data_IF_291326829907
#
_entry.id   IF_291326829907
#
_cell.length_a   1.000
_cell.length_b   1.000
_cell.length_c   1.000
_cell.angle_alpha   90.00
_cell.angle_beta   90.00
_cell.angle_gamma   90.00
#
_symmetry.space_group_name_H-M   'P 1'
#
loop_
_entity.id
_entity.type
_entity.pdbx_description
1 polymer ?
#
# COMPACT_ATOMS: atom_id res chain seq x y z
N UNK A 1 -29.87 0.62 -8.67
CA UNK A 1 -28.55 0.94 -9.75
C UNK A 1 -27.62 0.21 -9.61
N UNK A 2 -26.97 0.22 -11.18
CA UNK A 2 -25.40 -0.90 -11.69
C UNK A 2 -24.45 0.22 -11.17
N UNK A 3 -23.73 -0.49 -10.54
CA UNK A 3 -22.42 -0.29 -9.78
C UNK A 3 -21.22 0.11 -10.74
N UNK A 4 -20.90 1.39 -11.08
CA UNK A 4 -20.21 1.15 -12.27
C UNK A 4 -18.45 -0.07 -11.78
N UNK A 5 -18.06 -0.54 -12.83
CA UNK A 5 -16.63 -1.59 -12.93
C UNK A 5 -15.97 -0.55 -13.24
N UNK A 6 -15.87 0.45 -13.39
CA UNK A 6 -14.20 0.69 -13.25
C UNK A 6 -14.56 2.50 -12.97
N UNK A 7 -13.78 2.91 -12.10
CA UNK A 7 -14.04 4.05 -11.03
C UNK A 7 -14.99 4.72 -10.01
N UNK A 8 -15.78 3.90 -9.42
CA UNK A 8 -16.83 3.99 -8.79
C UNK A 8 -16.93 5.28 -7.83
N UNK A 9 -15.75 5.68 -7.31
CA UNK A 9 -15.90 7.08 -6.78
C UNK A 9 -16.40 8.10 -7.74
N UNK A 10 -16.55 8.38 -8.69
CA UNK A 10 -17.26 9.15 -9.54
C UNK A 10 -18.42 9.24 -9.43
N UNK A 11 -19.40 8.49 -9.39
CA UNK A 11 -20.71 7.53 -9.14
C UNK A 11 -21.31 8.13 -7.48
N UNK A 12 -20.55 7.96 -6.69
CA UNK A 12 -20.37 7.69 -5.22
C UNK A 12 -20.70 9.53 -4.68
N UNK A 13 -19.93 10.70 -5.74
CA UNK A 13 -19.50 11.54 -5.84
C UNK A 13 -20.82 12.10 -6.02
N UNK A 14 -21.48 11.70 -7.35
CA UNK A 14 -22.73 12.30 -7.73
C UNK A 14 -23.68 11.84 -7.30
N UNK A 15 -23.99 9.95 -6.41
CA UNK A 15 -25.11 10.16 -5.73
C UNK A 15 -24.66 11.46 -4.28
N UNK A 16 -23.81 11.66 -3.99
CA UNK A 16 -23.41 12.42 -2.73
C UNK A 16 -24.13 14.06 -3.08
N UNK A 17 -24.08 14.10 -4.42
CA UNK A 17 -24.35 15.72 -4.61
C UNK A 17 -25.85 15.40 -4.78
N UNK A 18 -26.40 14.11 -5.37
CA UNK A 18 -27.68 14.39 -5.60
C UNK A 18 -28.80 13.74 -3.70
N UNK A 19 -28.09 13.05 -3.32
CA UNK A 19 -28.72 12.80 -2.21
C UNK A 19 -27.91 13.20 -1.08
N UNK A 20 -27.23 13.81 -0.75
CA UNK A 20 -26.76 14.29 0.45
C UNK A 20 -25.03 13.83 1.20
N UNK A 21 -24.88 13.73 2.29
CA UNK A 21 -23.36 13.66 3.38
C UNK A 21 -23.63 11.65 3.22
N UNK A 22 -24.65 11.37 3.02
CA UNK A 22 -25.10 9.90 3.21
C UNK A 22 -25.62 9.21 2.61
N UNK A 23 -25.60 7.88 2.10
CA UNK A 23 -26.00 7.56 0.66
C UNK A 23 -25.96 5.70 1.04
N UNK A 24 -27.00 5.52 1.14
CA UNK A 24 -27.13 4.25 1.89
C UNK A 24 -27.49 2.96 0.84
N UNK A 25 -26.94 2.44 0.51
CA UNK A 25 -27.20 1.03 -0.77
C UNK A 25 -27.77 -0.01 -0.15
N UNK A 26 -29.09 -0.50 0.03
CA UNK A 26 -29.68 -1.49 0.41
C UNK A 26 -29.40 -2.90 0.28
N UNK A 27 -29.56 -2.98 -1.27
CA UNK A 27 -28.73 -4.03 -1.77
C UNK A 27 -27.75 -4.72 -1.56
N UNK A 28 -26.38 -4.04 -1.23
CA UNK A 28 -25.43 -4.04 -0.88
C UNK A 28 -25.21 -3.91 0.57
N UNK A 29 -25.80 -3.41 1.20
CA UNK A 29 -25.25 -3.22 2.65
C UNK A 29 -24.70 -2.17 2.74
N UNK A 30 -24.36 -1.29 1.93
CA UNK A 30 -23.26 -0.66 1.86
C UNK A 30 -23.54 0.92 2.25
N UNK A 31 -22.45 1.33 3.02
CA UNK A 31 -23.00 3.20 3.59
C UNK A 31 -22.00 3.67 2.82
N UNK A 32 -22.08 4.78 1.85
CA UNK A 32 -21.14 6.12 1.35
C UNK A 32 -20.91 7.22 2.38
N UNK A 33 -20.02 7.68 2.12
CA UNK A 33 -19.58 8.70 3.33
C UNK A 33 -19.15 9.50 1.84
N UNK A 34 -19.63 10.41 1.99
CA UNK A 34 -19.44 11.41 0.73
C UNK A 34 -18.89 13.04 1.30
N UNK A 35 -18.95 13.37 3.05
CA UNK A 35 -18.43 14.43 3.21
C UNK A 35 -17.23 14.73 4.78
N UNK A 36 -16.13 15.29 4.24
CA UNK A 36 -15.13 14.45 5.68
C UNK A 36 -15.80 14.90 6.98
N UNK A 37 -16.69 15.95 7.22
CA UNK A 37 -17.19 15.97 8.56
C UNK A 37 -17.67 14.12 9.26
N UNK A 38 -18.29 13.99 8.06
CA UNK A 38 -19.40 12.70 8.84
C UNK A 38 -18.24 11.71 8.39
N UNK A 39 -17.13 11.54 7.71
CA UNK A 39 -16.02 10.45 7.78
C UNK A 39 -14.94 10.89 9.39
N UNK A 40 -14.59 12.22 9.75
CA UNK A 40 -13.97 12.30 10.82
C UNK A 40 -14.92 11.83 12.06
N UNK A 41 -16.44 12.14 11.67
CA UNK A 41 -17.41 11.59 13.04
C UNK A 41 -17.26 10.44 13.35
N UNK A 42 -17.45 9.51 12.10
CA UNK A 42 -17.50 7.78 12.28
C UNK A 42 -16.22 7.53 12.09
N UNK A 43 -15.12 7.83 11.67
CA UNK A 43 -13.83 7.08 11.49
C UNK A 43 -12.60 7.06 12.23
N UNK A 44 -13.05 8.48 12.64
CA UNK A 44 -11.94 8.75 13.85
C UNK A 44 -12.71 9.06 15.46
N UNK A 45 -13.58 9.96 15.29
CA UNK A 45 -14.57 9.95 16.98
C UNK A 45 -14.55 8.92 17.56
N UNK A 46 -15.73 8.18 16.50
CA UNK A 46 -16.31 6.53 16.87
C UNK A 46 -15.36 5.75 16.50
N UNK A 47 -14.08 5.68 15.44
CA UNK A 47 -13.36 4.51 15.38
C UNK A 47 -13.55 2.81 15.96
N UNK A 48 -13.71 2.98 17.00
CA UNK A 48 -14.10 1.77 18.13
C UNK A 48 -14.88 0.74 17.50
N UNK A 49 -15.82 1.79 16.95
CA UNK A 49 -17.35 1.16 16.20
C UNK A 49 -17.84 0.88 15.17
N UNK A 50 -16.64 1.71 14.41
CA UNK A 50 -16.51 1.76 12.53
C UNK A 50 -15.04 0.63 12.18
N UNK A 51 -14.02 0.92 12.81
CA UNK A 51 -12.91 0.04 12.55
C UNK A 51 -12.85 -1.41 12.06
N UNK A 52 -14.01 -2.00 12.44
CA UNK A 52 -14.00 -3.54 11.63
C UNK A 52 -13.96 -3.79 9.79
N UNK A 53 -13.35 -4.61 9.79
CA UNK A 53 -13.19 -5.27 7.79
C UNK A 53 -13.89 -6.17 7.56
N UNK A 54 -14.18 -6.23 6.32
CA UNK A 54 -15.22 -7.11 5.39
C UNK A 54 -13.91 -7.86 4.76
N UNK A 55 -13.96 -9.07 5.10
CA UNK A 55 -12.85 -10.32 5.05
C UNK A 55 -13.83 -10.42 3.20
N UNK A 56 -12.98 -10.00 2.24
CA UNK A 56 -13.69 -10.57 0.98
C UNK A 56 -13.77 -12.01 0.23
N UNK A 57 -14.42 -12.51 0.05
CA UNK A 57 -14.56 -13.91 -0.42
C UNK A 57 -13.20 -14.22 -1.29
N UNK A 58 -12.44 -13.54 -2.04
CA UNK A 58 -11.53 -13.53 -2.69
C UNK A 58 -10.11 -13.76 -2.11
N UNK A 59 -10.13 -13.24 -0.91
CA UNK A 59 -9.38 -13.38 0.25
C UNK A 59 -9.04 -14.36 0.75
N UNK A 60 -10.45 -15.21 0.95
CA UNK A 60 -10.79 -16.31 1.71
C UNK A 60 -10.24 -17.70 0.69
N UNK A 61 -10.97 -17.63 -0.13
CA UNK A 61 -10.52 -18.14 -1.67
C UNK A 61 -8.63 -18.51 -1.94
N UNK A 62 -7.87 -17.40 -1.94
CA UNK A 62 -7.20 -16.97 -2.21
C UNK A 62 -5.91 -17.79 -0.79
N UNK A 63 -6.72 -18.03 0.04
CA UNK A 63 -6.27 -18.44 1.59
C UNK A 63 -5.09 -16.99 1.87
N UNK A 64 -5.08 -15.76 1.26
CA UNK A 64 -4.29 -14.82 1.57
C UNK A 64 -3.74 -14.50 2.77
N UNK A 65 -4.80 -14.04 3.58
CA UNK A 65 -4.70 -14.21 5.27
C UNK A 65 -3.76 -15.68 5.87
N UNK A 66 -4.78 -16.98 5.04
CA UNK A 66 -4.09 -18.37 6.15
C UNK A 66 -2.48 -18.25 5.28
N UNK A 67 -2.73 -17.95 4.13
CA UNK A 67 -0.93 -18.82 3.51
C UNK A 67 -0.06 -17.42 3.78
N UNK A 68 0.01 -15.89 3.59
CA UNK A 68 0.81 -14.94 3.56
C UNK A 68 0.81 -14.63 4.69
N UNK A 69 0.14 -14.90 5.77
CA UNK A 69 0.19 -14.62 7.29
C UNK A 69 -0.21 -13.02 7.30
N UNK A 70 -0.52 -12.55 6.13
CA UNK A 70 -0.82 -11.03 6.02
C UNK A 70 -2.09 -10.50 7.19
N UNK A 71 -1.31 -9.96 8.04
CA UNK A 71 -2.17 -9.64 8.81
C UNK A 71 -1.88 -7.67 9.39
N UNK A 72 -2.74 -7.11 8.37
CA UNK A 72 -2.92 -5.96 8.94
C UNK A 72 -3.81 -5.05 8.09
N UNK A 73 -3.74 -5.05 6.59
CA UNK A 73 -5.29 -4.18 6.07
C UNK A 73 -6.05 -4.84 6.08
N UNK A 74 -6.50 -6.50 5.58
CA UNK A 74 -8.09 -6.52 5.56
C UNK A 74 -8.38 -7.72 6.52
N UNK A 75 -8.00 -7.48 7.63
CA UNK A 75 -8.12 -8.36 8.87
C UNK A 75 -9.35 -7.59 9.92
N UNK A 76 -10.07 -8.52 10.38
CA UNK A 76 -11.03 -8.35 11.30
C UNK A 76 -10.63 -7.11 12.40
N UNK A 77 -11.23 -6.75 12.92
CA UNK A 77 -10.72 -6.11 14.05
C UNK A 77 -10.77 -6.90 15.56
N UNK A 78 -9.63 -7.10 16.12
CA UNK A 78 -9.21 -8.18 17.09
C UNK A 78 -8.04 -7.71 18.11
N UNK A 79 -7.57 -9.07 19.03
CA UNK A 79 -6.38 -8.75 20.00
C UNK A 79 -5.16 -9.16 18.91
N UNK A 80 -5.49 -9.53 18.19
CA UNK A 80 -4.29 -10.09 16.84
C UNK A 80 -4.13 -9.04 16.21
N UNK A 81 -4.67 -8.35 15.67
CA UNK A 81 -5.20 -7.14 14.57
C UNK A 81 -4.31 -6.05 15.28
N UNK A 82 -4.70 -5.73 16.39
CA UNK A 82 -3.82 -4.36 17.54
C UNK A 82 -2.77 -4.75 17.89
N UNK A 83 -2.31 -6.55 18.29
CA UNK A 83 -0.61 -6.78 18.27
C UNK A 83 0.03 -6.11 17.33
N UNK A 84 -0.52 -6.78 15.60
CA UNK A 84 0.66 -6.54 14.36
C UNK A 84 0.28 -5.06 14.46
N UNK A 85 -0.54 -4.01 14.48
CA UNK A 85 -0.74 -2.50 14.11
C UNK A 85 -0.02 -2.13 14.78
N UNK A 86 -0.10 -2.48 16.56
CA UNK A 86 1.19 -1.56 17.70
C UNK A 86 2.45 -2.28 16.76
N UNK A 87 2.79 -2.99 16.38
CA UNK A 87 4.19 -3.38 15.60
C UNK A 87 4.88 -2.16 14.61
N UNK A 88 4.04 -2.29 14.28
CA UNK A 88 4.09 -1.41 12.51
C UNK A 88 3.70 0.55 13.07
N UNK A 89 3.18 0.46 14.27
CA UNK A 89 3.28 2.26 14.69
C UNK A 89 4.87 1.99 15.38
N UNK A 90 5.43 0.95 16.36
CA UNK A 90 6.65 0.75 16.64
C UNK A 90 7.73 1.06 15.79
N UNK A 91 7.63 0.50 14.29
CA UNK A 91 8.39 0.51 13.60
C UNK A 91 8.55 2.02 12.42
N UNK A 92 7.37 2.10 12.19
CA UNK A 92 6.96 3.46 11.28
C UNK A 92 6.59 5.14 12.41
N UNK A 93 6.61 4.97 13.67
CA UNK A 93 6.58 6.16 14.36
C UNK A 93 7.81 7.34 13.67
N UNK A 94 7.21 8.62 13.93
CA UNK A 94 7.61 9.81 13.63
C UNK A 94 9.13 9.95 14.25
N UNK A 95 9.39 9.26 15.33
CA UNK A 95 10.35 9.49 15.68
C UNK A 95 11.43 8.19 15.05
N UNK A 96 11.15 7.37 14.34
CA UNK A 96 11.97 6.19 13.63
C UNK A 96 12.05 6.63 12.16
N UNK A 97 11.52 7.67 11.14
CA UNK A 97 11.03 8.10 10.15
C UNK A 97 12.78 8.60 9.63
N UNK A 98 13.56 9.07 10.37
CA UNK A 98 15.00 9.31 9.66
C UNK A 98 16.19 8.36 9.70
N UNK A 99 15.64 7.11 10.07
CA UNK A 99 16.13 6.08 10.03
C UNK A 99 15.92 5.26 8.47
N UNK A 100 15.06 5.65 7.84
CA UNK A 100 14.70 5.61 6.62
C UNK A 100 15.01 6.35 5.38
N UNK A 101 15.70 7.68 5.57
CA UNK A 101 16.33 8.82 4.68
C UNK A 101 17.68 8.15 4.13
N UNK A 102 18.60 7.32 4.69
CA UNK A 102 19.37 7.07 3.63
C UNK A 102 18.83 6.17 2.63
N UNK A 103 18.55 5.55 2.76
CA UNK A 103 17.88 4.06 1.81
C UNK A 103 16.64 5.19 1.01
N UNK A 104 16.12 5.86 1.44
CA UNK A 104 15.19 7.12 0.19
C UNK A 104 16.04 7.78 -0.50
N UNK A 105 17.19 8.56 -0.48
CA UNK A 105 17.89 9.58 -1.05
C UNK A 105 18.50 8.77 -1.71
N UNK A 106 19.41 7.19 -1.56
CA UNK A 106 20.07 6.12 -2.08
C UNK A 106 19.28 6.26 -3.59
N UNK A 107 17.80 5.56 -3.04
CA UNK A 107 17.36 5.23 -4.20
C UNK A 107 16.52 5.64 -5.29
N UNK A 108 16.39 7.91 -4.81
CA UNK A 108 15.81 8.53 -5.29
C UNK A 108 17.05 8.80 -6.22
N UNK A 109 18.04 9.17 -5.95
CA UNK A 109 19.34 9.30 -6.61
C UNK A 109 19.51 8.46 -7.49
N UNK A 110 19.11 6.77 -7.58
CA UNK A 110 19.26 6.10 -8.80
C UNK A 110 18.07 6.04 -9.90
N UNK A 111 17.09 6.60 -9.22
CA UNK A 111 15.83 6.95 -9.81
C UNK A 111 16.04 8.08 -11.18
N UNK A 112 16.43 9.29 -10.40
CA UNK A 112 17.03 10.91 -11.21
C UNK A 112 18.01 9.99 -12.37
N UNK A 113 18.87 9.57 -12.24
CA UNK A 113 19.66 8.78 -13.04
C UNK A 113 19.33 7.87 -14.23
N UNK A 114 18.09 7.37 -13.60
CA UNK A 114 17.54 6.63 -14.43
C UNK A 114 16.77 6.92 -15.75
N UNK A 115 16.36 8.09 -15.09
CA UNK A 115 15.25 8.90 -16.10
C UNK A 115 16.42 10.10 -16.78
N UNK A 116 17.55 10.42 -16.64
CA UNK A 116 18.10 11.25 -17.18
C UNK A 116 19.03 9.94 -18.79
N UNK A 117 19.23 8.66 -18.62
CA UNK A 117 19.67 8.13 -19.23
C UNK A 117 18.48 7.34 -20.08
N UNK A 118 17.24 7.14 -19.51
CA UNK A 118 16.04 6.12 -20.30
C UNK A 118 14.98 6.76 -19.67
N UNK A 119 14.54 8.11 -20.10
CA UNK A 119 13.43 8.67 -20.23
C UNK A 119 11.96 8.28 -20.25
N UNK A 120 12.00 7.39 -21.31
CA UNK A 120 11.10 6.75 -21.92
C UNK A 120 10.62 5.60 -21.19
N UNK A 121 10.78 5.16 -20.32
CA UNK A 121 10.66 3.67 -19.38
C UNK A 121 10.60 4.56 -17.72
N UNK A 122 10.11 6.06 -17.98
CA UNK A 122 10.16 6.53 -16.65
C UNK A 122 9.53 6.06 -15.29
N UNK A 123 8.08 5.39 -15.55
CA UNK A 123 7.32 4.43 -15.19
C UNK A 123 8.01 3.05 -14.68
N UNK A 124 8.50 2.83 -15.67
CA UNK A 124 9.14 1.02 -15.08
C UNK A 124 10.22 1.83 -14.40
N UNK A 125 10.97 2.64 -13.96
CA UNK A 125 12.04 3.59 -12.78
C UNK A 125 11.40 3.59 -11.51
N UNK A 126 10.20 4.38 -11.59
CA UNK A 126 9.31 4.45 -10.42
C UNK A 126 8.77 3.57 -9.93
N UNK A 127 8.38 2.70 -10.90
CA UNK A 127 7.97 1.19 -9.88
C UNK A 127 9.35 0.33 -9.56
N UNK A 128 10.26 0.45 -10.00
CA UNK A 128 11.40 0.18 -9.24
C UNK A 128 11.60 1.17 -8.17
N UNK A 129 11.89 2.12 -8.47
CA UNK A 129 12.35 2.56 -6.55
C UNK A 129 10.88 2.28 -5.63
N UNK A 130 10.15 2.28 -5.84
CA UNK A 130 9.09 2.22 -4.82
C UNK A 130 9.37 0.62 -4.07
N UNK A 131 9.48 -0.45 -5.04
CA UNK A 131 9.73 -1.90 -4.49
C UNK A 131 11.47 -1.65 -3.80
N UNK A 132 12.38 -1.30 -4.75
CA UNK A 132 13.80 -0.49 -3.89
C UNK A 132 13.98 -0.43 -2.50
N UNK A 133 12.75 0.54 -2.28
CA UNK A 133 12.88 1.84 -1.25
C UNK A 133 12.70 0.60 -0.22
N UNK A 134 11.72 -0.49 -0.06
CA UNK A 134 11.02 -1.18 1.01
C UNK A 134 12.36 -2.11 0.59
N UNK A 135 13.05 -3.03 -0.12
CA UNK A 135 14.22 -4.03 0.15
C UNK A 135 15.42 -3.38 1.02
N UNK A 136 15.38 -1.92 0.60
CA UNK A 136 16.44 -1.62 1.08
C UNK A 136 16.46 -0.82 3.00
N UNK A 137 15.25 -0.39 3.37
CA UNK A 137 14.86 0.14 4.36
C UNK A 137 14.19 -0.82 5.28
N UNK A 138 14.01 -2.16 4.71
CA UNK A 138 13.32 -2.82 5.99
C UNK A 138 14.70 -4.32 5.44
N UNK A 139 14.76 -4.85 5.00
CA UNK A 139 15.78 -5.49 5.03
C UNK A 139 16.98 -5.28 4.30
N UNK A 140 17.69 -4.31 4.50
CA UNK A 140 19.03 -3.63 3.77
C UNK A 140 18.94 -4.71 2.41
N UNK A 141 18.42 -5.03 1.83
CA UNK A 141 18.85 -6.02 0.55
C UNK A 141 18.97 -4.49 -1.11
N UNK A 142 19.55 -5.10 -1.60
CA UNK A 142 19.34 -4.53 -3.08
C UNK A 142 19.18 -5.07 -3.55
N UNK A 143 17.86 -5.06 -4.46
CA UNK A 143 17.40 -6.01 -5.54
C UNK A 143 16.94 -5.25 -6.68
N UNK A 144 17.85 -5.74 -7.92
CA UNK A 144 17.93 -5.03 -8.96
C UNK A 144 16.47 -5.07 -9.80
N UNK A 145 15.96 -4.40 -10.69
CA UNK A 145 14.66 -4.74 -11.26
C UNK A 145 14.01 -5.46 -11.89
N UNK A 146 15.53 -5.75 -12.83
CA UNK A 146 15.29 -7.20 -13.69
C UNK A 146 15.37 -8.73 -12.62
N UNK A 147 15.92 -8.61 -11.61
CA UNK A 147 16.21 -9.47 -10.62
C UNK A 147 14.56 -10.32 -10.35
N UNK A 148 14.54 -11.77 -10.99
CA UNK A 148 13.07 -12.62 -10.86
C UNK A 148 12.60 -12.10 -9.51
N UNK A 149 12.92 -12.27 -8.48
CA UNK A 149 12.20 -11.80 -7.23
C UNK A 149 11.36 -10.51 -7.36
N UNK A 150 11.94 -9.34 -8.55
CA UNK A 150 11.00 -7.83 -8.28
C UNK A 150 10.35 -8.29 -9.62
N UNK A 151 10.67 -9.25 -10.20
CA UNK A 151 9.78 -9.75 -11.49
C UNK A 151 8.43 -10.26 -11.18
N UNK A 152 8.17 -11.13 -10.20
CA UNK A 152 7.65 -11.98 -8.97
C UNK A 152 6.74 -10.64 -7.97
N UNK A 153 7.47 -9.97 -7.70
CA UNK A 153 6.82 -9.00 -6.90
C UNK A 153 5.89 -7.69 -7.31
N UNK A 154 6.03 -7.84 -8.43
CA UNK A 154 5.15 -6.94 -9.49
C UNK A 154 3.84 -7.69 -9.87
N UNK A 155 3.98 -9.02 -9.87
CA UNK A 155 3.06 -10.04 -10.02
C UNK A 155 2.06 -10.23 -8.90
N UNK A 156 2.82 -10.39 -7.71
CA UNK A 156 2.09 -10.34 -6.30
C UNK A 156 1.18 -9.48 -5.98
N UNK A 157 1.63 -8.11 -6.35
CA UNK A 157 1.16 -7.25 -6.28
C UNK A 157 0.09 -6.98 -7.04
N UNK A 158 0.17 -6.98 -8.09
CA UNK A 158 -1.56 -7.05 -8.56
C UNK A 158 -2.17 -7.25 -8.26
N UNK A 159 -1.95 -8.79 -8.26
CA UNK A 159 -3.06 -9.96 -7.57
C UNK A 159 -3.86 -10.04 -6.16
N UNK A 160 -2.93 -9.29 -4.99
CA UNK A 160 -3.10 -8.63 -3.94
C UNK A 160 -4.01 -7.86 -4.07
N UNK A 161 -3.54 -6.13 -4.61
CA UNK A 161 -4.47 -5.18 -5.18
C UNK A 161 -5.81 -5.81 -5.30
N UNK A 162 -5.49 -6.74 -6.50
CA UNK A 162 -7.14 -6.66 -7.05
C UNK A 162 -8.40 -7.43 -6.14
N UNK A 163 -7.42 -8.19 -5.19
CA UNK A 163 -8.03 -9.00 -4.04
C UNK A 163 -9.19 -8.12 -2.84
N UNK A 164 -8.30 -7.17 -2.84
CA UNK A 164 -8.27 -6.05 -1.79
C UNK A 164 -9.64 -5.37 -2.25
N UNK A 165 -9.83 -5.03 -2.99
CA UNK A 165 -10.64 -4.35 -3.97
C UNK A 165 -12.25 -4.81 -4.20
N UNK A 166 -12.93 -4.72 -3.75
CA UNK A 166 -14.13 -5.20 -3.51
C UNK A 166 -14.98 -4.51 -5.07
N UNK A 167 -15.78 -5.30 -5.39
CA UNK A 167 -15.87 -5.38 -7.11
C UNK A 167 -15.43 -6.22 -8.16
N UNK A 168 -14.50 -6.02 -7.60
CA UNK A 168 -13.34 -6.84 -8.78
C UNK A 168 -13.66 -8.24 -9.47
N UNK A 169 -13.98 -9.02 -8.65
CA UNK A 169 -14.59 -10.30 -8.82
C UNK A 169 -16.62 -10.39 -8.50
N UNK A 170 -16.86 -9.62 -9.32
CA UNK A 170 -18.62 -9.16 -8.77
C UNK A 170 -19.11 -10.36 -8.86
N UNK A 171 -19.09 -11.41 -9.81
CA UNK A 171 -19.85 -12.67 -10.28
C UNK A 171 -19.09 -13.60 -8.63
N UNK A 172 -18.05 -13.64 -8.52
CA UNK A 172 -18.14 -14.24 -7.04
C UNK A 172 -18.26 -13.82 -6.14
N UNK A 173 -18.26 -12.72 -5.48
CA UNK A 173 -18.78 -11.60 -4.36
C UNK A 173 -20.03 -11.89 -4.23
N UNK A 174 -21.49 -12.06 -5.65
CA UNK A 174 -22.36 -12.29 -5.80
C UNK A 174 -23.27 -13.73 -5.45
N UNK A 175 -22.13 -14.28 -5.67
CA UNK A 175 -22.19 -16.07 -5.49
C UNK A 175 -21.32 -16.50 -5.57
N UNK A 176 -21.29 -16.91 -3.57
CA UNK A 176 -20.27 -17.42 -2.90
C UNK A 176 -19.90 -18.79 -2.99
N UNK A 177 -20.78 -19.59 -3.37
CA UNK A 177 -20.87 -21.15 -3.63
C UNK A 177 -19.87 -21.51 -5.18
N UNK A 178 -19.49 -20.46 -5.99
CA UNK A 178 -18.60 -20.47 -7.05
C UNK A 178 -17.14 -21.09 -6.66
N UNK A 179 -17.05 -20.83 -5.00
CA UNK A 179 -15.82 -21.41 -4.60
C UNK A 179 -15.65 -22.77 -4.43
N UNK A 180 -16.60 -23.39 -4.86
CA UNK A 180 -16.92 -25.07 -4.80
C UNK A 180 -16.58 -25.76 -5.98
N UNK A 181 -16.68 -24.62 -7.24
CA UNK A 181 -16.75 -24.90 -9.14
C UNK A 181 -15.44 -25.39 -8.98
N UNK A 182 -15.18 -26.76 -10.34
CA UNK A 182 -13.77 -27.13 -10.48
C UNK A 182 -13.50 -25.69 -11.13
N UNK A 183 -12.30 -25.47 -11.57
CA UNK A 183 -11.24 -24.64 -12.20
C UNK A 183 -11.27 -24.46 -13.31
N UNK A 184 -11.47 -26.23 -14.08
CA UNK A 184 -11.33 -26.22 -15.22
C UNK A 184 -13.17 -25.34 -15.98
N UNK A 185 -13.89 -25.37 -15.17
CA UNK A 185 -15.66 -24.64 -15.28
C UNK A 185 -15.06 -23.44 -15.98
N UNK A 186 -16.08 -23.04 -17.10
CA UNK A 186 -15.74 -21.42 -18.06
C UNK A 186 -16.51 -21.20 -16.32
N UNK A 187 -15.05 -19.44 -16.38
CA UNK A 187 -15.75 -18.72 -15.40
C UNK A 187 -14.64 -19.03 -14.04
N UNK A 188 -14.01 -20.36 -14.26
CA UNK A 188 -13.96 -20.65 -12.50
C UNK A 188 -12.20 -20.60 -12.40
N UNK A 189 -11.39 -19.79 -13.61
CA UNK A 189 -10.24 -19.66 -13.75
C UNK A 189 -9.38 -19.11 -12.84
N UNK A 190 -10.05 -18.30 -12.04
CA UNK A 190 -9.44 -17.44 -10.86
C UNK A 190 -9.02 -18.18 -9.75
N UNK A 191 -9.08 -19.23 -9.82
CA UNK A 191 -9.06 -20.51 -8.42
C UNK A 191 -7.45 -20.71 -9.27
N UNK A 192 -7.35 -20.70 -10.15
CA UNK A 192 -5.99 -21.18 -10.40
C UNK A 192 -5.09 -20.18 -10.09
N UNK A 193 -5.62 -18.97 -10.71
CA UNK A 193 -4.81 -17.78 -10.50
C UNK A 193 -4.44 -17.61 -8.95
N UNK A 194 -5.69 -17.62 -8.05
CA UNK A 194 -4.88 -17.58 -7.07
C UNK A 194 -4.23 -18.09 -6.05
N UNK A 195 -4.40 -19.47 -6.54
CA UNK A 195 -3.46 -20.88 -6.08
C UNK A 195 -1.81 -20.36 -6.61
N UNK A 196 -1.51 -19.89 -7.35
CA UNK A 196 -0.35 -19.26 -8.44
C UNK A 196 0.39 -18.25 -7.51
N UNK A 197 -0.38 -17.04 -7.58
CA UNK A 197 -0.56 -16.08 -6.74
C UNK A 197 -0.30 -15.98 -5.05
N UNK A 198 -0.79 -16.93 -4.62
CA UNK A 198 -0.09 -17.65 -3.44
C UNK A 198 0.94 -17.95 -3.29
N UNK A 199 1.58 -18.88 -3.69
CA UNK A 199 2.55 -19.13 -3.70
C UNK A 199 3.64 -18.38 -4.38
N UNK A 200 3.47 -17.20 -5.05
CA UNK A 200 4.56 -16.20 -5.72
C UNK A 200 4.32 -15.30 -4.26
N UNK A 201 3.24 -15.06 -3.52
CA UNK A 201 3.21 -13.84 -2.29
C UNK A 201 4.07 -14.90 -1.54
N UNK A 202 3.94 -15.75 -0.98
CA UNK A 202 4.86 -17.04 -0.30
C UNK A 202 6.30 -16.20 -0.16
N UNK A 203 6.21 -17.09 -1.41
CA UNK A 203 8.18 -16.46 -2.18
C UNK A 203 8.66 -15.18 -1.75
N UNK A 204 7.74 -13.86 -2.20
CA UNK A 204 8.27 -12.69 -2.14
C UNK A 204 8.54 -12.99 -0.79
N UNK A 205 7.44 -12.77 0.26
CA UNK A 205 7.46 -13.12 1.51
C UNK A 205 8.90 -13.38 2.10
N UNK A 206 9.01 -14.76 2.21
CA UNK A 206 10.13 -15.59 2.92
C UNK A 206 11.76 -15.17 2.23
N UNK A 207 11.64 -15.24 0.96
CA UNK A 207 12.86 -14.82 0.47
C UNK A 207 13.89 -14.01 1.09
N UNK A 208 13.09 -12.22 1.46
CA UNK A 208 14.16 -11.04 1.70
C UNK A 208 14.24 -11.51 3.39
N UNK A 209 13.24 -11.87 3.65
CA UNK A 209 13.08 -12.49 5.15
C UNK A 209 14.52 -13.30 5.64
N UNK A 210 14.78 -14.12 5.11
CA UNK A 210 15.40 -15.09 4.95
C UNK A 210 16.77 -14.52 5.02
N UNK A 211 16.93 -14.31 4.04
CA UNK A 211 18.14 -13.20 3.56
C UNK A 211 18.91 -12.12 4.67
N UNK A 212 17.47 -11.55 5.30
CA UNK A 212 17.56 -10.19 6.22
C UNK A 212 18.01 -11.33 7.79
N UNK A 213 17.57 -12.60 7.93
CA UNK A 213 18.04 -12.79 9.12
C UNK A 213 19.02 -13.33 9.44
N UNK A 214 19.96 -14.28 8.10
CA UNK A 214 20.63 -14.98 7.53
C UNK A 214 22.15 -14.07 7.59
N UNK A 215 22.02 -12.47 7.27
CA UNK A 215 22.91 -11.45 6.64
C UNK A 215 23.33 -11.58 8.58
N UNK A 216 22.32 -10.80 9.11
CA UNK A 216 22.77 -10.91 10.88
C UNK A 216 23.43 -12.00 11.14
N UNK A 217 23.07 -13.45 11.07
CA UNK A 217 24.08 -14.18 11.65
C UNK A 217 25.26 -14.83 11.32
N UNK A 218 25.29 -14.35 10.21
CA UNK A 218 26.92 -14.42 9.29
C UNK A 218 27.57 -13.13 10.15
N UNK A 219 26.91 -12.11 10.52
CA UNK A 219 27.67 -10.87 10.86
C UNK A 219 28.22 -10.13 9.51
N UNK A 220 27.05 -10.01 8.22
CA UNK A 220 27.68 -9.67 7.02
C UNK A 220 26.73 -8.12 7.10
N UNK A 221 25.90 -8.13 7.60
CA UNK A 221 24.39 -6.70 7.71
C UNK A 221 23.76 -6.57 8.75
N UNK A 222 23.28 -6.50 9.23
CA UNK A 222 21.82 -5.45 9.93
C UNK A 222 20.69 -4.57 8.67
N UNK A 223 19.93 -5.33 10.10
CA UNK A 223 18.60 -4.67 9.10
C UNK A 223 17.33 -4.74 9.83
N UNK A 224 16.21 -3.71 9.56
CA UNK A 224 15.26 -3.49 10.82
C UNK A 224 14.33 -4.71 10.85
N UNK A 225 14.50 -5.83 9.76
CA UNK A 225 13.52 -7.17 10.01
C UNK A 225 14.42 -7.47 11.05
N UNK A 226 15.74 -7.81 10.76
CA UNK A 226 16.49 -9.01 11.21
C UNK A 226 16.68 -8.71 12.74
N UNK A 227 16.98 -6.98 13.28
CA UNK A 227 17.05 -6.70 14.64
C UNK A 227 15.68 -7.19 15.24
N UNK A 228 14.57 -6.89 14.76
CA UNK A 228 13.33 -6.84 15.53
C UNK A 228 13.42 -8.84 15.40
N UNK A 229 13.87 -9.66 14.81
CA UNK A 229 13.46 -10.71 14.90
C UNK A 229 14.87 -11.20 16.06
N UNK A 230 15.67 -10.52 16.08
CA UNK A 230 16.99 -11.06 17.05
C UNK A 230 15.89 -10.55 18.51
N UNK A 231 15.71 -9.27 18.64
CA UNK A 231 14.62 -8.68 19.82
C UNK A 231 13.31 -9.80 20.43
N UNK A 232 12.99 -10.78 19.35
CA UNK A 232 11.88 -11.58 19.60
C UNK A 232 12.13 -12.67 20.73
N UNK A 233 13.62 -12.90 20.75
CA UNK A 233 14.42 -13.81 21.51
C UNK A 233 13.64 -15.46 21.31
N UNK A 234 13.16 -15.49 19.94
CA UNK A 234 12.72 -16.85 19.47
C UNK A 234 11.29 -16.87 19.49
N UNK A 235 10.72 -16.14 20.15
CA UNK A 235 9.26 -15.97 19.91
C UNK A 235 8.56 -15.54 18.61
N UNK A 236 7.84 -17.21 18.51
CA UNK A 236 7.41 -17.39 16.94
C UNK A 236 5.70 -16.60 16.44
N UNK A 237 5.23 -16.04 17.48
CA UNK A 237 4.06 -15.11 16.95
C UNK A 237 4.69 -13.91 16.79
N UNK A 238 6.35 -13.65 17.71
CA UNK A 238 6.27 -12.17 17.24
C UNK A 238 7.03 -12.16 15.58
N UNK A 239 7.97 -13.30 15.40
CA UNK A 239 8.94 -13.37 13.98
C UNK A 239 7.69 -13.52 13.27
N UNK A 240 6.35 -14.34 13.68
CA UNK A 240 5.45 -14.25 12.50
C UNK A 240 4.96 -12.57 12.41
N UNK A 241 4.84 -11.90 13.26
CA UNK A 241 4.43 -10.26 13.54
C UNK A 241 5.34 -9.94 12.41
N UNK A 242 6.38 -10.04 12.74
CA UNK A 242 7.55 -8.41 11.92
C UNK A 242 7.98 -9.39 10.66
N UNK A 243 7.51 -10.80 10.05
CA UNK A 243 7.51 -11.13 8.67
C UNK A 243 6.12 -10.60 8.12
N UNK A 244 4.88 -10.48 8.67
CA UNK A 244 4.10 -9.84 8.32
C UNK A 244 4.05 -8.37 7.79
N UNK A 245 5.03 -7.76 9.02
CA UNK A 245 5.11 -6.28 8.61
C UNK A 245 5.31 -5.66 7.82
N UNK A 246 6.62 -7.13 7.00
CA UNK A 246 7.63 -6.70 5.93
C UNK A 246 6.73 -6.97 4.51
N UNK A 247 6.08 -8.01 4.85
CA UNK A 247 5.11 -7.94 3.49
C UNK A 247 3.93 -6.83 3.10
N UNK A 248 3.40 -6.83 4.49
CA UNK A 248 2.29 -6.08 4.12
C UNK A 248 3.02 -4.09 4.05
N UNK A 249 4.19 -4.19 3.96
CA UNK A 249 4.82 -2.74 3.86
C UNK A 249 5.17 -3.17 2.24
N UNK A 250 5.84 -3.87 1.91
CA UNK A 250 5.99 -4.19 0.14
C UNK A 250 4.58 -4.37 -0.50
N UNK A 251 3.35 -4.70 -0.13
CA UNK A 251 2.18 -4.48 -1.07
C UNK A 251 1.42 -3.23 -0.61
N UNK A 252 1.67 -2.69 0.38
CA UNK A 252 1.32 -1.06 0.86
C UNK A 252 2.07 -0.12 -0.28
N UNK A 253 2.89 -0.26 -0.14
CA UNK A 253 4.24 0.75 -0.97
C UNK A 253 3.83 0.50 -2.29
N UNK A 254 3.95 -0.69 -2.79
CA UNK A 254 4.13 -0.73 -4.58
C UNK A 254 3.25 0.00 -5.20
N UNK A 255 1.90 0.12 -5.03
CA UNK A 255 1.24 0.53 -6.17
C UNK A 255 1.16 2.61 -5.82
N UNK A 256 0.64 2.33 -4.36
CA UNK A 256 0.30 3.46 -3.87
C UNK A 256 1.47 4.71 -3.91
N UNK A 257 2.51 4.58 -4.06
CA UNK A 257 3.74 5.12 -4.66
C UNK A 257 3.96 5.74 -5.57
N UNK A 258 3.84 4.61 -6.40
CA UNK A 258 4.04 4.93 -7.70
C UNK A 258 2.99 5.51 -8.51
N UNK A 259 1.72 5.01 -7.89
CA UNK A 259 0.54 6.23 -8.58
C UNK A 259 0.66 7.63 -7.98
N UNK A 260 1.16 7.76 -6.88
CA UNK A 260 1.57 9.21 -6.46
C UNK A 260 2.40 10.23 -7.31
N UNK A 261 3.58 9.35 -7.84
CA UNK A 261 4.56 9.89 -8.50
C UNK A 261 3.77 9.82 -9.89
N UNK A 262 3.12 8.99 -10.42
CA UNK A 262 2.82 9.44 -11.98
C UNK A 262 1.98 10.11 -11.92
N UNK A 263 0.88 10.22 -10.65
CA UNK A 263 -0.28 11.87 -10.85
C UNK A 263 1.01 13.00 -10.56
N UNK A 264 2.00 13.12 -9.79
CA UNK A 264 2.90 13.82 -9.56
C UNK A 264 3.56 14.48 -11.51
N UNK A 265 3.84 13.30 -12.24
CA UNK A 265 4.34 13.81 -13.11
C UNK A 265 3.29 14.37 -14.42
N UNK A 266 2.06 13.51 -14.19
CA UNK A 266 1.38 13.94 -15.07
C UNK A 266 0.50 15.58 -14.85
N UNK A 267 1.10 15.75 -13.84
CA UNK A 267 0.37 17.03 -13.06
C UNK A 267 1.33 18.23 -13.31
N UNK A 268 2.76 17.76 -13.46
CA UNK A 268 3.54 18.61 -13.91
C UNK A 268 3.59 18.99 -15.32
N UNK A 269 3.36 18.08 -16.41
CA UNK A 269 3.29 18.52 -17.54
C UNK A 269 2.13 19.23 -18.05
N UNK A 270 0.80 18.89 -17.24
CA UNK A 270 -0.16 19.79 -17.51
C UNK A 270 -0.38 21.09 -16.93
N UNK A 271 0.13 21.43 -15.90
CA UNK A 271 0.47 22.33 -14.91
C UNK A 271 1.68 23.58 -15.07
N UNK A 272 2.67 23.41 -15.99
CA UNK A 272 3.89 23.99 -16.68
C UNK A 272 4.15 24.71 -15.57
N UNK A 273 3.10 26.26 -15.09
CA UNK A 273 3.35 27.41 -14.81
C UNK A 273 3.88 26.81 -13.07
N UNK A 274 2.99 25.99 -12.40
CA UNK A 274 2.77 25.43 -11.19
C UNK A 274 4.50 24.83 -11.01
N UNK A 275 5.02 23.75 -12.00
CA UNK A 275 6.20 23.17 -12.25
C UNK A 275 7.43 24.35 -12.06
N UNK A 276 7.46 25.38 -12.89
CA UNK A 276 8.29 26.57 -12.80
C UNK A 276 8.36 27.08 -11.46
N UNK A 277 7.46 27.83 -10.99
CA UNK A 277 7.55 28.08 -9.63
C UNK A 277 8.29 27.30 -8.70
N UNK A 278 7.53 26.23 -8.52
CA UNK A 278 8.12 24.75 -7.75
C UNK A 278 9.97 24.82 -7.88
N UNK A 279 10.72 25.36 -9.11
CA UNK A 279 11.73 25.19 -9.40
C UNK A 279 12.34 26.21 -8.71
N UNK A 280 11.84 27.71 -9.10
CA UNK A 280 12.07 29.04 -8.90
C UNK A 280 12.70 28.78 -7.39
N UNK A 281 11.78 28.42 -6.47
CA UNK A 281 11.89 27.79 -4.66
C UNK A 281 13.29 27.46 -4.56
N UNK A 282 13.01 26.01 -5.15
CA UNK A 282 14.15 25.28 -5.30
C UNK A 282 15.36 25.79 -5.49
N UNK A 283 15.14 26.61 -6.51
CA UNK A 283 16.53 27.03 -6.85
C UNK A 283 17.25 28.16 -5.82
N UNK A 284 16.19 29.03 -5.47
CA UNK A 284 16.48 29.96 -4.71
C UNK A 284 16.92 29.88 -3.08
N UNK A 285 16.45 28.23 -2.60
CA UNK A 285 16.79 27.55 -1.01
C UNK A 285 17.69 26.72 -0.64
N UNK A 286 17.54 26.48 -2.04
CA UNK A 286 18.49 24.82 -1.98
C UNK A 286 19.57 25.12 -2.99
N UNK A 287 19.39 26.63 -4.13
CA UNK A 287 20.87 26.46 -5.18
C UNK A 287 20.95 25.55 -6.21
N UNK A 288 21.92 25.40 -6.51
CA UNK A 288 22.13 24.67 -7.86
C UNK A 288 23.50 23.80 -7.50
N UNK A 289 24.51 23.74 -6.69
CA UNK A 289 25.54 23.28 -5.86
C UNK A 289 25.26 21.66 -5.47
N UNK A 290 24.23 21.79 -4.53
CA UNK A 290 23.84 20.63 -4.59
C UNK A 290 22.36 20.03 -4.26
N UNK A 291 21.96 18.73 -4.17
CA UNK A 291 20.58 18.06 -4.81
C UNK A 291 19.64 18.60 -2.95
N UNK A 292 18.42 18.84 -3.09
CA UNK A 292 17.56 18.80 -1.46
C UNK A 292 17.78 17.95 -0.73
N UNK A 293 17.69 18.19 0.34
CA UNK A 293 17.65 16.74 1.78
C UNK A 293 16.41 17.36 2.24
N UNK A 294 15.80 16.24 3.05
CA UNK A 294 14.94 16.61 4.52
C UNK A 294 15.15 17.87 4.94
N UNK A 295 15.75 18.01 5.42
CA UNK A 295 16.08 19.42 5.81
C UNK A 295 15.62 20.50 5.13
N UNK A 296 15.39 20.67 3.91
CA UNK A 296 15.21 21.95 3.70
C UNK A 296 13.74 21.55 3.11
N UNK A 297 13.12 20.67 3.37
CA UNK A 297 11.43 20.82 3.50
C UNK A 297 10.75 21.65 4.51
N UNK A 298 11.29 22.26 5.18
CA UNK A 298 10.69 23.10 6.49
C UNK A 298 10.69 25.01 5.26
N UNK A 299 11.48 24.61 4.59
CA UNK A 299 11.87 25.84 4.03
C UNK A 299 11.11 25.58 2.48
N UNK A 300 11.10 25.03 2.12
CA UNK A 300 10.28 24.68 0.55
C UNK A 300 8.56 24.58 0.91
N UNK A 301 7.84 25.88 1.16
CA UNK A 301 6.47 25.49 1.45
C UNK A 301 5.90 25.59 -0.31
N UNK A 302 6.33 25.78 -0.95
CA UNK A 302 5.44 25.97 -2.42
C UNK A 302 6.00 24.86 -2.95
N UNK A 303 6.59 23.83 -2.56
CA UNK A 303 6.82 22.44 -3.04
C UNK A 303 5.96 21.62 -2.49
N UNK A 304 6.22 21.89 -1.23
CA UNK A 304 5.26 21.49 -0.10
C UNK A 304 3.59 21.12 -0.59
N UNK A 305 3.15 22.44 -0.71
CA UNK A 305 1.69 22.64 -1.72
C UNK A 305 1.79 22.22 -2.99
N UNK A 306 2.46 21.71 -3.50
CA UNK A 306 2.41 20.56 -5.29
C UNK A 306 2.14 19.82 -4.47
N UNK A 307 3.26 18.94 -3.75
CA UNK A 307 2.90 17.67 -3.10
C UNK A 307 1.52 16.96 -2.21
N UNK A 308 1.33 17.88 -1.94
CA UNK A 308 -0.26 18.25 -0.99
C UNK A 308 -1.50 18.04 -2.06
N UNK A 309 -1.00 18.99 -2.82
CA UNK A 309 -2.17 18.93 -4.17
C UNK A 309 -2.49 17.95 -4.96
N UNK A 310 -1.04 17.36 -5.46
CA UNK A 310 -1.15 16.14 -6.29
C UNK A 310 -2.37 15.00 -5.39
N UNK A 311 -1.38 15.38 -4.04
CA UNK A 311 -2.15 14.21 -3.25
C UNK A 311 -4.24 14.43 -3.13
N UNK A 312 -4.21 15.49 -3.31
CA UNK A 312 -5.67 15.98 -3.13
C UNK A 312 -6.50 15.71 -4.60
N UNK A 313 -6.10 15.82 -5.59
CA UNK A 313 -6.78 15.62 -6.65
C UNK A 313 -6.68 14.31 -7.51
N UNK A 314 -5.53 13.46 -6.75
CA UNK A 314 -5.23 12.09 -7.25
C UNK A 314 -4.29 11.49 -6.31
N UNK A 315 -6.00 11.05 -5.17
CA UNK A 315 -5.70 10.25 -4.16
C UNK A 315 -5.33 8.71 -4.77
N UNK A 316 -4.03 8.20 -4.10
CA UNK A 316 -4.00 6.51 -4.68
C UNK A 316 -4.91 5.44 -4.35
N UNK A 317 -5.63 5.81 -3.40
CA UNK A 317 -6.65 5.10 -2.95
C UNK A 317 -8.05 6.28 -2.51
N UNK A 318 -8.58 6.39 -3.92
CA UNK A 318 -10.20 7.37 -3.52
C UNK A 318 -10.86 7.18 -2.59
N UNK A 319 -11.11 5.78 -2.80
CA UNK A 319 -12.52 5.40 -1.47
C UNK A 319 -11.58 4.82 -0.47
N UNK A 320 -10.66 5.00 -0.15
CA UNK A 320 -9.88 4.13 1.22
C UNK A 320 -9.97 2.76 0.97
N UNK A 321 -9.89 1.94 2.58
CA UNK A 321 -10.59 0.44 2.50
C UNK A 321 -11.75 0.69 3.13
N UNK A 322 -12.84 -0.21 2.68
CA UNK A 322 -14.28 -0.71 3.37
C UNK A 322 -14.01 -0.85 4.48
N UNK A 323 -14.92 -0.40 5.25
CA UNK A 323 -15.13 -0.79 6.52
C UNK A 323 -16.38 -1.27 7.57
N UNK A 324 -16.14 -1.72 8.52
CA UNK A 324 -17.24 -2.50 8.93
C UNK A 324 -17.68 -1.84 10.27
N UNK A 325 -18.79 -2.28 10.74
CA UNK A 325 -19.20 -1.74 12.16
C UNK A 325 -18.66 -3.20 12.65
N UNK A 326 -17.90 -2.98 14.20
CA UNK A 326 -17.35 -3.81 14.99
C UNK A 326 -19.21 -4.46 15.59
N UNK A 327 -19.06 -5.63 15.94
CA UNK A 327 -19.95 -6.30 16.40
C UNK A 327 -20.34 -5.78 18.06
N UNK A 328 -20.37 -4.51 18.45
CA UNK A 328 -20.27 -4.15 19.67
C UNK A 328 -21.77 -3.85 20.06
N UNK A 329 -22.93 -4.90 19.88
CA UNK A 329 -24.09 -4.71 20.57
C UNK A 329 -23.64 -4.68 21.67
N UNK A 330 -23.85 -3.82 22.46
CA UNK A 330 -23.75 -3.72 24.22
C UNK A 330 -24.89 -4.62 24.49
N UNK A 331 -24.51 -5.82 25.23
CA UNK A 331 -25.75 -6.62 26.15
C UNK A 331 -25.69 -5.34 27.01
#
# INVERSE_FOLDING_TARGET
>A
MGMPALAPWFQYQKWGNDFGELVYLQDRNILILNHSRVAIDLLEKRARIYSDRRVTPVMDLTRLIKHTKLKAIPQRYSSDWRFHRKLFRQSFRQAAVPYFFPAQYHKTHELLNSLITDPNNFMQHVMALSQRVIYESLYSLDIPADHPLAKKSIIANAAAGASLVNGTFPLFERFPFLRFMPAWLPGCGFKQQAIECSAILKEVNSIPFNIAVDNLKSGLRTSLIAELVMKSEGNLAQIEAIQSMGLVSFIAAADTTVSSIGSFFLCMCLYQKTQRKGQEELDRVVGRDRLPTFEDRNSLPYVEAIYREVMRLHPAVPLGNSLKTTNQRKA
#
